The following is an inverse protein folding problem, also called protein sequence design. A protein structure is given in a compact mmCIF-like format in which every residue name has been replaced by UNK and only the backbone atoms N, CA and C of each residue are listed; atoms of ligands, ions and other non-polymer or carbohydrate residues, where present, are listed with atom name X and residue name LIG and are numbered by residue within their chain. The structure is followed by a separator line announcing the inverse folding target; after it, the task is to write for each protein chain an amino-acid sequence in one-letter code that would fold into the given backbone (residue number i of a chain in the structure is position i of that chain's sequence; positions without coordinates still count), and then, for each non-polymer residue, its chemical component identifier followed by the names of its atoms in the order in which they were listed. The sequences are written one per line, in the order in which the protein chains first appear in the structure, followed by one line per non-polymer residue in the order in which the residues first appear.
data_IF_315529715526
#
_entry.id   IF_315529715526
#
_cell.length_a   1.000
_cell.length_b   1.000
_cell.length_c   1.000
_cell.angle_alpha   90.00
_cell.angle_beta   90.00
_cell.angle_gamma   90.00
#
_symmetry.space_group_name_H-M   'P 1'
#
loop_
_entity.id
_entity.type
_entity.pdbx_description
1 polymer ?
#
# COMPACT_ATOMS: atom_id res chain seq x y z
N UNK A 1 -16.22 7.99 4.00
CA UNK A 1 -15.63 7.23 4.55
C UNK A 1 -15.84 7.55 6.57
N UNK A 2 -16.51 5.95 7.03
CA UNK A 2 -16.99 5.93 8.25
C UNK A 2 -15.86 6.07 9.18
N UNK A 3 -16.06 6.47 10.61
CA UNK A 3 -15.02 6.74 11.62
C UNK A 3 -14.36 5.56 11.94
N UNK A 4 -15.21 4.45 12.12
CA UNK A 4 -14.85 3.15 12.73
C UNK A 4 -14.26 2.18 11.32
N UNK A 5 -14.41 2.66 9.90
CA UNK A 5 -13.84 2.07 8.33
C UNK A 5 -12.55 1.34 9.03
N UNK A 6 -12.59 0.20 8.72
CA UNK A 6 -10.82 -0.54 8.36
C UNK A 6 -10.19 -0.21 7.25
N UNK A 7 -9.15 0.79 7.57
CA UNK A 7 -8.38 1.63 6.41
C UNK A 7 -7.41 0.80 6.24
N UNK A 8 -7.03 0.06 5.20
CA UNK A 8 -5.60 -0.33 4.57
C UNK A 8 -4.69 0.96 4.35
N UNK A 9 -3.68 1.39 4.83
CA UNK A 9 -2.30 2.52 3.66
C UNK A 9 -1.38 1.55 3.26
N UNK A 10 -1.22 1.17 1.99
CA UNK A 10 -0.40 0.65 1.57
C UNK A 10 1.18 1.32 1.18
N UNK A 11 2.31 1.29 1.94
CA UNK A 11 2.86 2.31 1.77
C UNK A 11 3.19 3.66 2.87
N UNK A 12 2.65 2.91 3.87
CA UNK A 12 2.50 4.02 5.25
C UNK A 12 3.73 4.92 5.60
N UNK A 13 5.22 4.24 5.31
CA UNK A 13 6.37 5.16 6.19
C UNK A 13 6.79 5.49 4.91
N UNK A 14 6.23 5.84 3.89
CA UNK A 14 6.85 6.78 2.34
C UNK A 14 6.14 8.12 3.40
N UNK A 15 6.50 9.32 2.23
CA UNK A 15 6.79 10.75 2.27
C UNK A 15 5.28 10.69 2.23
N UNK A 16 4.35 9.98 1.35
CA UNK A 16 2.79 10.06 1.14
C UNK A 16 2.12 9.55 2.02
N UNK A 17 2.28 8.18 2.15
CA UNK A 17 1.61 7.32 3.33
C UNK A 17 1.40 7.85 4.73
N UNK A 18 3.22 8.19 5.15
CA UNK A 18 2.92 8.96 6.45
C UNK A 18 2.01 9.88 6.56
N UNK A 19 1.77 10.98 5.30
CA UNK A 19 0.79 12.22 5.70
C UNK A 19 -0.40 11.93 5.90
N UNK A 20 -0.79 10.61 4.95
CA UNK A 20 -2.19 10.57 4.83
C UNK A 20 -2.81 9.79 6.20
N UNK A 21 -1.41 8.92 6.50
CA UNK A 21 -1.87 8.30 8.63
C UNK A 21 -2.01 9.36 9.27
N UNK A 22 -0.55 10.49 9.31
CA UNK A 22 -0.83 11.49 10.61
C UNK A 22 -2.26 12.12 10.46
N UNK A 23 -2.86 12.01 9.10
CA UNK A 23 -4.19 13.24 8.83
C UNK A 23 -5.14 12.30 8.91
N UNK A 24 -5.32 10.85 8.64
CA UNK A 24 -6.46 9.68 8.92
C UNK A 24 -6.65 10.11 10.85
N UNK A 25 -5.68 9.77 11.44
CA UNK A 25 -5.33 9.64 12.95
C UNK A 25 -5.52 11.29 13.81
N UNK A 26 -5.26 12.33 13.14
CA UNK A 26 -5.80 13.55 13.39
C UNK A 26 -7.43 14.15 13.14
N UNK A 27 -7.65 13.32 12.28
CA UNK A 27 -9.15 13.17 12.24
C UNK A 27 -10.13 12.32 12.58
N UNK A 28 -9.40 11.35 13.65
CA UNK A 28 -10.12 10.84 14.62
C UNK A 28 -10.76 9.41 13.90
N UNK A 29 -9.78 8.91 12.59
CA UNK A 29 -9.69 7.38 11.97
C UNK A 29 -9.26 6.68 13.37
N UNK A 30 -9.75 5.33 13.70
CA UNK A 30 -8.81 4.84 14.80
C UNK A 30 -8.85 3.34 14.00
N UNK A 31 -9.44 2.81 13.29
CA UNK A 31 -9.10 1.61 12.80
C UNK A 31 -7.99 1.46 11.57
N UNK A 32 -6.83 1.78 11.35
CA UNK A 32 -6.08 2.01 10.36
C UNK A 32 -5.21 0.49 10.75
N UNK A 33 -4.76 0.14 9.42
CA UNK A 33 -4.09 -1.04 9.03
C UNK A 33 -2.77 -0.75 8.32
N UNK A 34 -1.70 -0.96 8.82
CA UNK A 34 -0.13 -0.69 7.98
C UNK A 34 0.22 -2.16 8.09
N UNK A 35 1.42 -2.34 7.13
CA UNK A 35 1.96 -3.12 6.75
C UNK A 35 3.60 -3.02 6.75
N UNK A 36 4.48 -2.76 7.07
CA UNK A 36 5.82 -3.06 6.31
C UNK A 36 6.29 -3.42 5.14
N UNK A 37 7.41 -3.26 4.47
CA UNK A 37 7.72 -4.42 3.13
C UNK A 37 8.72 -6.06 4.09
N UNK A 38 8.98 -6.05 5.11
CA UNK A 38 9.07 -7.24 6.12
C UNK A 38 8.16 -7.60 6.19
N UNK A 39 6.72 -7.30 6.46
CA UNK A 39 5.71 -8.02 6.60
C UNK A 39 4.57 -8.65 5.79
N UNK A 40 4.84 -7.61 4.18
CA UNK A 40 3.98 -8.07 3.15
C UNK A 40 4.51 -7.30 2.37
N UNK A 41 5.28 -8.31 1.30
CA UNK A 41 5.59 -7.91 0.43
C UNK A 41 4.96 -7.80 -0.83
N UNK A 42 4.38 -6.42 -1.00
CA UNK A 42 3.07 -6.08 -2.62
C UNK A 42 3.30 -6.79 -3.70
N UNK A 43 4.71 -7.12 -4.04
CA UNK A 43 4.78 -7.72 -5.10
C UNK A 43 4.30 -9.37 -5.35
N UNK A 44 4.12 -10.15 -4.03
CA UNK A 44 4.07 -11.20 -4.03
C UNK A 44 2.49 -11.30 -4.14
N UNK A 45 1.50 -12.04 -5.00
CA UNK A 45 0.27 -12.27 -5.50
C UNK A 45 -0.17 -12.55 -3.92
N UNK A 46 0.03 -13.89 -3.61
CA UNK A 46 -0.49 -15.00 -2.33
C UNK A 46 -0.80 -14.23 -1.23
N UNK A 47 0.62 -13.71 -1.05
CA UNK A 47 0.87 -12.92 0.35
C UNK A 47 -0.38 -11.39 0.72
N UNK A 48 -0.55 -11.09 -1.07
CA UNK A 48 -1.45 -9.94 -0.95
C UNK A 48 -3.22 -10.38 -0.75
N UNK A 49 -2.98 -11.04 -1.44
CA UNK A 49 -4.99 -12.53 -1.63
C UNK A 49 -4.82 -12.81 0.20
N UNK A 50 -4.03 -13.31 0.17
CA UNK A 50 -4.20 -13.98 2.21
C UNK A 50 -4.14 -12.96 3.04
N UNK A 51 -3.46 -11.58 3.02
CA UNK A 51 -3.75 -10.19 3.66
C UNK A 51 -5.29 -9.91 3.43
N UNK A 52 -6.19 -9.44 2.12
CA UNK A 52 -7.16 -8.77 2.09
C UNK A 52 -8.05 -9.68 2.13
N UNK A 53 -7.86 -11.19 2.51
CA UNK A 53 -8.94 -12.20 2.79
C UNK A 53 -9.23 -12.25 4.32
N UNK A 54 -8.04 -11.46 5.52
CA UNK A 54 -7.88 -11.76 6.57
C UNK A 54 -8.07 -10.29 6.80
N UNK A 55 -7.97 -9.44 6.47
CA UNK A 55 -8.31 -8.20 6.70
C UNK A 55 -9.29 -7.56 6.15
N UNK A 56 -9.73 -7.64 4.56
CA UNK A 56 -11.06 -6.90 4.39
C UNK A 56 -11.09 -5.35 5.31
N UNK A 57 -10.07 -4.87 4.21
CA UNK A 57 -10.47 -3.22 4.91
C UNK A 57 -11.69 -2.88 3.41
N UNK A 58 -12.33 -1.41 4.64
CA UNK A 58 -13.60 -0.61 3.76
C UNK A 58 -13.01 0.05 2.60
N UNK A 59 -11.17 0.50 3.29
CA UNK A 59 -11.31 1.77 2.00
C UNK A 59 -9.43 1.32 2.13
N UNK A 60 -8.34 1.47 1.21
CA UNK A 60 -7.36 1.07 0.23
C UNK A 60 -6.74 2.78 0.48
N UNK A 61 -5.87 3.30 0.36
CA UNK A 61 -4.83 4.14 -0.14
C UNK A 61 -3.21 3.54 -0.46
N UNK A 62 -3.58 3.10 -1.82
CA UNK A 62 -1.97 2.78 -2.28
C UNK A 62 -1.24 3.81 -2.48
N UNK A 63 -0.44 4.12 -1.37
CA UNK A 63 0.69 4.56 -1.58
C UNK A 63 1.92 4.03 -1.63
N UNK A 64 1.97 3.13 -1.95
CA UNK A 64 3.61 1.93 -2.37
C UNK A 64 3.79 2.03 -3.54
N UNK A 65 4.90 2.29 -3.51
CA UNK A 65 5.99 2.48 -4.76
C UNK A 65 7.19 2.07 -4.83
N UNK A 66 7.59 0.99 -6.08
CA UNK A 66 9.29 1.79 -6.19
C UNK A 66 9.60 3.15 -6.73
N UNK A 67 10.10 3.51 -5.81
CA UNK A 67 10.63 5.47 -6.51
C UNK A 67 12.26 5.50 -6.05
N UNK A 68 12.61 6.51 -6.73
CA UNK A 68 14.32 6.77 -7.16
C UNK A 68 14.29 7.63 -7.07
N UNK A 69 15.37 8.44 -7.79
CA UNK A 69 16.08 9.73 -8.24
C UNK A 69 16.19 9.57 -9.64
N UNK A 70 16.74 10.11 -10.50
CA UNK A 70 16.77 10.36 -11.91
C UNK A 70 17.67 9.25 -12.52
N UNK A 71 19.04 9.11 -11.64
CA UNK A 71 20.07 7.83 -11.54
C UNK A 71 19.16 6.51 -11.43
N UNK A 72 18.31 6.51 -10.53
CA UNK A 72 17.89 5.30 -10.05
C UNK A 72 16.92 4.90 -11.55
N UNK A 73 15.99 5.52 -11.52
CA UNK A 73 14.98 5.44 -12.50
C UNK A 73 15.84 4.95 -13.50
N UNK A 74 16.80 5.50 -14.35
CA UNK A 74 17.69 5.38 -15.49
C UNK A 74 18.42 4.03 -15.29
N UNK A 75 18.64 3.55 -14.32
CA UNK A 75 19.60 2.82 -14.09
C UNK A 75 18.37 1.10 -13.91
N UNK A 76 17.78 1.28 -13.27
CA UNK A 76 16.59 0.46 -13.04
C UNK A 76 15.58 0.05 -13.91
N UNK A 77 15.59 0.45 -14.90
CA UNK A 77 14.08 0.62 -15.52
C UNK A 77 13.13 -0.34 -15.42
N UNK A 78 14.17 -0.84 -15.85
CA UNK A 78 12.84 -2.51 -16.10
C UNK A 78 12.45 -2.74 -14.56
N UNK A 79 12.73 -3.03 -13.29
CA UNK A 79 12.74 -3.57 -11.94
C UNK A 79 11.69 -2.27 -11.62
N UNK A 80 11.55 -0.48 -11.68
CA UNK A 80 11.06 0.28 -11.47
C UNK A 80 9.47 -0.04 -12.57
N UNK A 81 9.37 -0.91 -13.53
CA UNK A 81 8.39 -0.94 -14.53
C UNK A 81 7.57 -2.32 -13.41
N UNK A 82 8.10 -3.59 -13.30
CA UNK A 82 8.01 -4.28 -12.60
C UNK A 82 7.44 -4.70 -11.37
N UNK A 83 8.09 -3.80 -10.32
CA UNK A 83 7.74 -3.97 -9.25
C UNK A 83 6.51 -2.90 -9.12
N UNK A 84 6.85 -1.86 -9.86
CA UNK A 84 5.54 -1.27 -9.66
C UNK A 84 3.93 -1.52 -10.11
N UNK A 85 4.20 -2.16 -11.67
CA UNK A 85 2.93 -2.84 -12.12
C UNK A 85 2.35 -4.17 -11.26
N UNK A 86 3.29 -4.80 -10.48
CA UNK A 86 3.09 -5.91 -9.54
C UNK A 86 2.12 -5.29 -8.21
N UNK A 87 2.63 -4.06 -7.52
CA UNK A 87 2.50 -3.93 -6.48
C UNK A 87 0.64 -3.54 -6.85
N UNK A 88 0.16 -2.58 -8.16
CA UNK A 88 -0.60 -1.82 -8.84
C UNK A 88 -1.89 -3.40 -8.91
N UNK A 89 -1.11 -4.34 -9.91
CA UNK A 89 -2.30 -5.31 -9.98
C UNK A 89 -2.78 -6.24 -8.65
N UNK A 90 -1.73 -6.43 -7.94
CA UNK A 90 -2.04 -7.40 -6.77
C UNK A 90 -3.49 -6.24 -5.54
N UNK A 91 -2.38 -4.71 -5.34
CA UNK A 91 -3.89 -3.89 -4.29
C UNK A 91 -5.13 -4.05 -5.15
N UNK A 92 -5.02 -3.75 -6.52
CA UNK A 92 -6.36 -3.20 -7.11
C UNK A 92 -6.74 -4.35 -7.62
N UNK A 93 -6.29 -5.49 -7.30
CA UNK A 93 -7.29 -6.55 -8.10
C UNK A 93 -7.98 -7.18 -6.82
N UNK A 94 -6.86 -7.29 -5.82
CA UNK A 94 -7.78 -7.67 -4.63
C UNK A 94 -8.51 -7.08 -4.02
N UNK A 95 -8.56 -5.65 -3.84
CA UNK A 95 -9.08 -4.76 -3.07
C UNK A 95 -11.02 -4.72 -3.53
N UNK A 96 -11.10 -5.60 -4.72
CA UNK A 96 -12.76 -6.01 -5.12
C UNK A 96 -13.19 -7.06 -4.81
N UNK A 97 -11.97 -8.04 -4.64
CA UNK A 97 -12.83 -9.68 -4.72
C UNK A 97 -13.48 -10.02 -3.66
#
# INVERSE_FOLDING_TARGET
MEKNAKIYIAGHRGMVGSAIHRKLEKEGYNNLITRTSAQLDLRNQLNVADFFEQEKPDYVFLAAAKVGGIVANNTYRADFLYENLAIQNNIIHHAYL
#
